data_IF_166710641176
#
_entry.id   IF_166710641176
#
_cell.length_a   1.000
_cell.length_b   1.000
_cell.length_c   1.000
_cell.angle_alpha   90.00
_cell.angle_beta   90.00
_cell.angle_gamma   90.00
#
_symmetry.space_group_name_H-M   'P 1'
#
loop_
_entity.id
_entity.type
_entity.pdbx_description
1 polymer ?
#
# COMPACT_ATOMS: atom_id res chain seq x y z
N UNK A 1 -2.28 21.58 -35.60
CA UNK A 1 -1.68 21.15 -34.64
C UNK A 1 -2.66 20.82 -33.10
N UNK A 2 -3.08 19.27 -33.19
CA UNK A 2 -4.16 19.06 -32.11
C UNK A 2 -3.40 18.31 -31.08
N UNK A 3 -3.09 18.80 -30.12
CA UNK A 3 -2.92 18.74 -28.94
C UNK A 3 -3.97 17.26 -28.18
N UNK A 4 -2.92 15.72 -28.79
CA UNK A 4 -4.05 14.61 -27.75
C UNK A 4 -3.45 14.88 -26.81
N UNK A 5 -4.28 15.46 -26.02
CA UNK A 5 -4.11 14.73 -24.22
C UNK A 5 -4.74 13.45 -23.98
N UNK A 6 -3.67 12.81 -23.72
CA UNK A 6 -3.87 11.37 -23.39
C UNK A 6 -4.03 11.52 -21.91
N UNK A 7 -5.09 11.35 -21.58
CA UNK A 7 -5.77 10.99 -19.93
C UNK A 7 -5.40 9.27 -20.08
N UNK A 8 -4.04 9.19 -19.12
CA UNK A 8 -3.77 8.29 -18.76
C UNK A 8 -4.89 7.41 -17.25
N UNK A 9 -6.37 7.27 -18.19
CA UNK A 9 -7.07 6.24 -17.01
C UNK A 9 -5.82 5.32 -16.20
N UNK A 10 -4.95 5.55 -15.05
CA UNK A 10 -4.81 4.95 -14.37
C UNK A 10 -6.20 4.00 -13.82
N UNK A 11 -6.40 2.78 -14.85
CA UNK A 11 -7.48 2.42 -14.47
C UNK A 11 -6.85 1.30 -13.31
N UNK A 12 -7.79 1.91 -11.99
CA UNK A 12 -8.04 1.01 -11.01
C UNK A 12 -8.05 0.17 -11.49
N UNK A 13 -7.52 -0.96 -11.17
CA UNK A 13 -8.30 -2.17 -11.38
C UNK A 13 -8.86 -2.67 -9.83
N UNK A 14 -10.04 -2.18 -9.77
CA UNK A 14 -11.38 -2.02 -10.33
C UNK A 14 -11.33 -2.04 -12.32
N UNK A 15 -10.45 -2.87 -12.69
CA UNK A 15 -9.95 -2.67 -14.27
C UNK A 15 -10.96 -3.97 -14.03
N UNK A 16 -12.03 -3.90 -14.75
CA UNK A 16 -13.29 -5.02 -14.70
C UNK A 16 -12.21 -6.09 -14.73
N UNK A 17 -12.48 -7.07 -13.65
CA UNK A 17 -12.87 -8.38 -13.74
C UNK A 17 -13.64 -8.55 -14.79
N UNK A 18 -13.28 -8.83 -15.94
CA UNK A 18 -14.27 -8.64 -16.99
C UNK A 18 -15.11 -9.89 -16.62
N UNK A 19 -16.53 -9.68 -16.01
CA UNK A 19 -17.54 -10.41 -15.56
C UNK A 19 -18.38 -11.03 -17.10
N UNK A 20 -17.34 -12.31 -17.36
CA UNK A 20 -17.86 -13.51 -18.15
C UNK A 20 -19.39 -13.80 -17.14
N UNK A 21 -20.25 -13.26 -17.39
CA UNK A 21 -21.48 -13.57 -17.40
C UNK A 21 -22.06 -14.66 -18.39
N UNK A 22 -21.44 -15.75 -18.36
CA UNK A 22 -21.84 -17.36 -18.65
C UNK A 22 -23.16 -17.68 -18.20
N UNK A 23 -24.00 -16.76 -18.20
CA UNK A 23 -25.32 -17.18 -18.01
C UNK A 23 -25.98 -18.44 -18.46
N UNK A 24 -25.70 -19.95 -18.64
CA UNK A 24 -26.18 -21.31 -18.94
C UNK A 24 -27.56 -21.48 -17.79
N UNK A 25 -28.24 -21.30 -18.22
CA UNK A 25 -29.63 -21.53 -17.39
C UNK A 25 -29.86 -23.64 -17.55
N UNK A 26 -28.60 -23.99 -16.61
CA UNK A 26 -28.65 -25.72 -16.48
C UNK A 26 -30.17 -25.68 -15.50
N UNK A 27 -31.11 -26.44 -15.91
CA UNK A 27 -32.18 -27.28 -15.28
C UNK A 27 -31.56 -27.92 -14.52
N UNK A 28 -31.60 -27.83 -13.41
CA UNK A 28 -31.12 -28.82 -12.43
C UNK A 28 -32.41 -29.94 -11.64
N UNK A 29 -32.15 -31.22 -11.87
CA UNK A 29 -32.42 -32.40 -11.31
C UNK A 29 -31.75 -33.16 -9.89
N UNK A 30 -32.10 -32.52 -9.12
CA UNK A 30 -31.77 -33.57 -7.64
C UNK A 30 -30.58 -32.91 -7.29
N UNK A 31 -31.00 -32.43 -5.19
CA UNK A 31 -30.14 -31.71 -4.72
C UNK A 31 -29.29 -32.34 -3.78
N UNK A 32 -29.38 -33.75 -3.35
CA UNK A 32 -29.66 -34.51 -1.60
C UNK A 32 -28.04 -34.84 -1.53
N UNK A 33 -27.27 -35.24 -2.44
CA UNK A 33 -26.01 -35.97 -2.58
C UNK A 33 -24.59 -35.18 -2.29
N UNK A 34 -24.62 -33.35 -2.77
CA UNK A 34 -22.83 -33.29 -2.60
C UNK A 34 -23.28 -32.29 -1.54
N UNK A 35 -23.82 -31.64 -1.10
CA UNK A 35 -24.10 -31.42 0.19
C UNK A 35 -23.39 -31.70 1.75
N UNK A 36 -23.84 -32.91 2.28
CA UNK A 36 -22.98 -33.84 2.73
C UNK A 36 -21.79 -34.26 2.35
N UNK A 37 -21.10 -34.40 1.61
CA UNK A 37 -19.59 -34.66 1.20
C UNK A 37 -19.11 -33.54 1.63
N UNK A 38 -19.07 -31.84 1.30
CA UNK A 38 -18.50 -30.87 0.80
C UNK A 38 -18.21 -30.50 2.60
N UNK A 39 -19.60 -30.58 3.13
CA UNK A 39 -19.57 -29.90 5.08
C UNK A 39 -17.89 -30.86 5.53
N UNK A 40 -18.07 -32.32 5.62
CA UNK A 40 -17.06 -32.90 5.86
C UNK A 40 -16.03 -32.67 5.87
N UNK A 41 -15.45 -32.09 4.60
CA UNK A 41 -14.25 -32.01 4.20
C UNK A 41 -13.72 -30.89 4.29
N UNK A 42 -14.35 -29.68 4.60
CA UNK A 42 -14.21 -28.07 4.96
C UNK A 42 -14.11 -28.03 6.63
N UNK A 43 -14.96 -29.00 7.58
CA UNK A 43 -14.95 -28.95 8.74
C UNK A 43 -13.98 -29.73 9.34
N UNK A 44 -13.20 -30.45 8.71
CA UNK A 44 -12.21 -31.20 8.92
C UNK A 44 -10.74 -30.64 9.59
N UNK A 45 -10.89 -29.44 8.64
CA UNK A 45 -9.63 -28.35 8.80
C UNK A 45 -9.52 -27.12 9.45
N UNK A 46 -10.75 -26.77 10.16
CA UNK A 46 -10.66 -25.81 10.59
C UNK A 46 -10.17 -26.03 11.80
N UNK A 47 -8.90 -26.10 12.66
CA UNK A 47 -8.42 -26.46 13.46
C UNK A 47 -8.12 -24.74 14.25
N UNK A 48 -8.32 -24.31 15.17
CA UNK A 48 -8.36 -23.36 16.10
C UNK A 48 -7.14 -22.33 15.82
N UNK A 49 -6.29 -23.02 15.66
CA UNK A 49 -4.85 -22.22 14.92
C UNK A 49 -5.36 -21.03 14.04
N UNK A 50 -6.05 -21.83 12.82
CA UNK A 50 -6.32 -20.69 11.53
C UNK A 50 -7.00 -19.42 11.93
N UNK A 51 -8.68 -19.81 13.26
CA UNK A 51 -8.78 -18.19 13.23
C UNK A 51 -7.96 -17.38 13.97
N UNK A 52 -6.76 -17.66 14.71
CA UNK A 52 -6.25 -16.55 15.14
C UNK A 52 -5.44 -15.88 14.35
N UNK A 53 -4.99 -16.81 13.20
CA UNK A 53 -4.30 -15.88 11.52
C UNK A 53 -5.27 -15.29 11.11
N UNK A 54 -6.42 -15.41 10.46
CA UNK A 54 -7.34 -14.84 10.14
C UNK A 54 -7.65 -13.13 10.88
N UNK A 55 -7.56 -13.22 11.93
CA UNK A 55 -7.82 -12.36 12.52
C UNK A 55 -7.27 -11.13 12.33
N UNK A 56 -5.72 -11.41 11.50
CA UNK A 56 -4.45 -10.42 11.44
C UNK A 56 -5.03 -9.40 9.90
N UNK A 57 -5.59 -10.25 9.33
CA UNK A 57 -6.39 -9.99 7.99
C UNK A 57 -7.29 -8.65 8.67
N UNK A 58 -7.12 -7.37 7.98
CA UNK A 58 -7.82 -6.01 7.89
C UNK A 58 -9.27 -6.46 7.39
N UNK A 59 -9.25 -6.39 6.22
CA UNK A 59 -10.51 -6.86 5.40
C UNK A 59 -11.84 -7.93 5.73
N UNK A 60 -10.63 -9.00 6.16
CA UNK A 60 -11.78 -10.01 7.00
C UNK A 60 -12.20 -9.75 8.33
N UNK A 61 -11.55 -8.99 9.01
CA UNK A 61 -11.99 -9.01 10.23
C UNK A 61 -12.99 -7.52 10.56
N UNK A 62 -13.10 -7.14 9.25
CA UNK A 62 -14.44 -5.82 8.89
C UNK A 62 -15.40 -6.36 8.60
N UNK A 63 -15.47 -7.97 8.03
CA UNK A 63 -16.79 -8.65 7.20
C UNK A 63 -17.87 -8.95 8.79
N UNK A 64 -19.36 -9.52 8.45
CA UNK A 64 -19.67 -10.63 8.79
C UNK A 64 -19.20 -12.10 8.30
N UNK A 65 -20.36 -12.88 9.16
CA UNK A 65 -19.98 -13.84 9.30
C UNK A 65 -20.32 -14.67 8.01
N UNK A 66 -21.02 -14.17 7.85
CA UNK A 66 -21.41 -14.81 6.13
C UNK A 66 -20.36 -14.34 5.10
N UNK A 67 -20.04 -13.71 5.28
CA UNK A 67 -18.92 -12.86 4.05
C UNK A 67 -17.73 -13.15 4.46
N UNK A 68 -17.21 -13.80 6.00
CA UNK A 68 -15.95 -14.15 6.38
C UNK A 68 -16.26 -15.84 5.66
N UNK A 69 -17.32 -16.79 5.81
CA UNK A 69 -17.39 -17.94 5.24
C UNK A 69 -17.22 -17.67 4.00
N UNK A 70 -17.47 -16.88 2.91
CA UNK A 70 -17.30 -16.61 1.22
C UNK A 70 -15.91 -16.60 1.22
N UNK A 71 -15.25 -15.35 2.43
CA UNK A 71 -13.79 -15.17 1.81
C UNK A 71 -12.63 -16.42 2.16
N UNK A 72 -12.73 -17.25 2.89
CA UNK A 72 -12.36 -18.85 2.66
C UNK A 72 -12.86 -19.54 2.01
N UNK A 73 -13.51 -19.35 1.20
CA UNK A 73 -14.15 -20.50 0.08
C UNK A 73 -13.74 -20.07 -1.03
N UNK A 74 -13.28 -18.66 -1.32
CA UNK A 74 -12.45 -17.76 -2.62
C UNK A 74 -10.97 -17.97 -2.50
N UNK A 75 -10.74 -17.60 -0.99
CA UNK A 75 -8.97 -17.79 -0.46
C UNK A 75 -9.14 -19.26 -0.91
N UNK A 76 -9.88 -20.19 -0.52
CA UNK A 76 -9.05 -21.45 -0.67
C UNK A 76 -9.60 -22.37 -2.12
N UNK A 77 -10.32 -21.31 -3.11
CA UNK A 77 -10.59 -21.89 -4.31
C UNK A 77 -9.14 -20.80 -5.67
N UNK A 78 -8.60 -19.61 -4.79
CA UNK A 78 -7.64 -19.62 -5.16
C UNK A 78 -6.41 -19.98 -5.19
N UNK A 79 -5.71 -20.02 -3.59
CA UNK A 79 -4.73 -21.24 -3.43
C UNK A 79 -4.93 -22.50 -3.86
N UNK A 80 -5.56 -23.10 -4.10
CA UNK A 80 -5.38 -24.22 -4.61
C UNK A 80 -6.00 -24.23 -6.17
N UNK A 81 -6.66 -23.65 -6.45
CA UNK A 81 -6.78 -23.29 -8.65
C UNK A 81 -8.11 -24.39 -8.70
N UNK A 82 -9.11 -24.08 -7.77
CA UNK A 82 -10.04 -24.89 -7.78
C UNK A 82 -11.29 -24.41 -8.67
N UNK A 83 -11.61 -25.25 -9.45
CA UNK A 83 -12.77 -25.07 -10.34
C UNK A 83 -14.45 -24.79 -10.01
N UNK A 84 -15.65 -23.98 -10.57
CA UNK A 84 -16.51 -24.55 -9.73
C UNK A 84 -16.97 -24.64 -8.51
N UNK A 85 -15.94 -23.87 -7.58
CA UNK A 85 -16.17 -23.97 -6.35
C UNK A 85 -17.16 -23.40 -5.63
N UNK A 86 -18.25 -24.31 -5.16
CA UNK A 86 -19.68 -23.82 -4.54
C UNK A 86 -19.38 -22.57 -3.25
N UNK A 87 -20.11 -21.37 -3.47
CA UNK A 87 -19.85 -20.97 -2.62
C UNK A 87 -21.07 -20.26 -1.43
N UNK A 88 -21.15 -20.15 -0.40
CA UNK A 88 -21.95 -20.08 0.54
C UNK A 88 -23.04 -18.41 0.60
N UNK A 89 -22.99 -18.17 -0.70
CA UNK A 89 -23.84 -16.88 -0.75
C UNK A 89 -24.35 -17.42 -2.91
N UNK A 90 -25.60 -16.38 -2.15
CA UNK A 90 -26.08 -16.14 -3.84
C UNK A 90 -26.56 -15.14 -4.10
N UNK A 91 -25.86 -13.76 -3.42
CA UNK A 91 -25.09 -12.50 -4.11
C UNK A 91 -23.98 -12.37 -4.41
N UNK A 92 -24.65 -11.56 -5.65
CA UNK A 92 -23.10 -11.46 -6.62
C UNK A 92 -22.41 -10.28 -5.98
N UNK A 93 -23.08 -9.45 -5.79
CA UNK A 93 -21.76 -8.45 -5.10
C UNK A 93 -21.36 -8.54 -3.90
N UNK A 94 -21.70 -9.51 -3.08
CA UNK A 94 -20.82 -10.69 -2.13
C UNK A 94 -19.44 -10.80 -2.52
N UNK A 95 -20.10 -11.88 -3.39
CA UNK A 95 -18.79 -12.06 -4.24
C UNK A 95 -17.77 -11.24 -4.87
N UNK A 96 -18.18 -10.03 -5.41
CA UNK A 96 -17.37 -9.35 -5.99
C UNK A 96 -16.51 -8.38 -5.07
N UNK A 97 -16.84 -8.07 -3.95
CA UNK A 97 -16.77 -7.13 -2.94
C UNK A 97 -15.63 -7.90 -1.85
N UNK A 98 -15.96 -9.55 -1.59
CA UNK A 98 -15.08 -10.29 -0.94
C UNK A 98 -13.95 -10.93 -1.41
N UNK A 99 -13.80 -11.23 -3.18
CA UNK A 99 -12.77 -11.47 -3.83
C UNK A 99 -11.83 -10.22 -3.72
N UNK A 100 -12.35 -9.03 -3.99
CA UNK A 100 -11.38 -8.15 -3.56
C UNK A 100 -10.62 -7.60 -2.46
N UNK A 101 -11.61 -7.89 -1.27
CA UNK A 101 -10.93 -8.33 0.09
C UNK A 101 -9.59 -8.98 0.59
N UNK A 102 -9.83 -10.21 -0.50
CA UNK A 102 -8.95 -11.39 -0.24
C UNK A 102 -7.85 -10.93 -1.06
N UNK A 103 -7.94 -10.31 -2.25
CA UNK A 103 -6.52 -9.77 -3.32
C UNK A 103 -5.95 -8.30 -2.28
N UNK A 104 -6.92 -7.56 -1.25
CA UNK A 104 -6.36 -6.46 -0.54
C UNK A 104 -5.50 -6.96 0.73
N UNK A 105 -6.19 -8.33 1.17
CA UNK A 105 -5.51 -8.72 2.10
C UNK A 105 -4.52 -10.12 2.00
N UNK A 106 -4.06 -10.50 0.53
CA UNK A 106 -3.33 -11.10 0.37
C UNK A 106 -2.56 -11.25 -0.47
N UNK A 107 -1.30 -10.42 -0.41
CA UNK A 107 -0.55 -9.74 -1.59
C UNK A 107 0.26 -10.84 -2.02
N UNK A 108 0.87 -12.34 -1.55
CA UNK A 108 0.67 -13.17 -1.78
C UNK A 108 0.08 -14.09 -3.46
N UNK A 109 -1.26 -13.54 -3.38
CA UNK A 109 -2.03 -13.93 -4.36
C UNK A 109 -1.58 -13.38 -5.89
N UNK A 110 -0.63 -13.23 -6.14
CA UNK A 110 0.20 -12.36 -7.45
C UNK A 110 -0.57 -12.99 -9.11
N UNK A 111 -0.94 -14.45 -8.40
CA UNK A 111 -0.78 -15.20 -9.72
C UNK A 111 -2.55 -15.35 -10.43
N UNK A 112 -3.33 -14.62 -9.32
CA UNK A 112 -4.94 -14.02 -10.05
C UNK A 112 -4.99 -12.88 -10.42
N UNK A 113 -5.70 -12.43 -11.40
CA UNK A 113 -5.86 -11.30 -11.94
C UNK A 113 -7.92 -11.33 -12.08
N UNK A 114 -8.45 -12.23 -11.82
CA UNK A 114 -9.92 -12.31 -11.73
C UNK A 114 -10.48 -13.57 -11.02
N UNK A 115 -11.83 -13.44 -11.84
CA UNK A 115 -12.76 -14.56 -11.73
C UNK A 115 -14.09 -14.75 -12.24
N UNK A 116 -14.50 -16.21 -12.70
CA UNK A 116 -15.85 -15.85 -13.35
C UNK A 116 -16.31 -16.89 -11.99
N UNK A 117 -17.77 -16.98 -12.48
CA UNK A 117 -19.03 -17.46 -11.67
C UNK A 117 -20.09 -18.08 -12.61
N UNK A 118 -21.06 -19.32 -12.20
CA UNK A 118 -22.10 -19.70 -12.41
C UNK A 118 -23.04 -19.82 -11.14
N UNK A 119 -24.13 -19.16 -11.95
CA UNK A 119 -25.33 -19.05 -11.37
C UNK A 119 -26.40 -20.14 -11.65
N UNK A 120 -26.37 -20.85 -10.57
CA UNK A 120 -28.35 -21.67 -10.58
C UNK A 120 -29.08 -21.21 -10.16
N UNK A 121 -30.12 -21.16 -11.07
CA UNK A 121 -31.52 -20.37 -10.91
C UNK A 121 -32.84 -22.03 -10.97
N UNK A 122 -33.55 -21.81 -9.98
CA UNK A 122 -34.92 -22.25 -10.12
C UNK A 122 -36.15 -21.25 -10.03
N UNK A 123 -37.29 -21.30 -11.01
CA UNK A 123 -38.20 -20.39 -11.20
C UNK A 123 -37.62 -18.89 -10.90
N UNK A 124 -36.43 -18.25 -11.37
CA UNK A 124 -36.16 -17.01 -11.48
C UNK A 124 -35.42 -16.38 -10.41
N UNK A 125 -35.03 -17.78 -8.90
CA UNK A 125 -34.63 -17.35 -8.05
C UNK A 125 -32.78 -18.29 -8.13
N UNK A 126 -32.23 -17.32 -7.76
CA UNK A 126 -30.84 -17.62 -7.67
C UNK A 126 -30.95 -18.91 -6.49
N UNK A 127 -30.05 -20.26 -6.71
CA UNK A 127 -29.99 -21.33 -5.55
C UNK A 127 -28.83 -21.74 -5.38
N UNK A 128 -27.64 -21.20 -6.04
CA UNK A 128 -26.20 -21.67 -5.92
C UNK A 128 -25.69 -20.41 -7.14
N UNK A 129 -24.60 -20.24 -6.35
CA UNK A 129 -23.61 -19.67 -7.25
C UNK A 129 -22.29 -20.56 -6.91
N UNK A 130 -21.23 -20.96 -8.14
CA UNK A 130 -19.98 -21.43 -8.29
C UNK A 130 -18.62 -20.14 -8.46
N UNK A 131 -17.90 -20.24 -8.06
CA UNK A 131 -16.67 -19.76 -8.38
C UNK A 131 -15.71 -20.29 -8.78
N UNK A 132 -15.45 -19.58 -9.92
CA UNK A 132 -13.56 -19.71 -10.59
C UNK A 132 -12.62 -19.02 -10.52
N UNK A 133 -11.45 -18.96 -10.29
CA UNK A 133 -10.65 -18.00 -10.63
C UNK A 133 -9.65 -18.24 -11.51
N UNK A 134 -9.31 -16.28 -12.18
CA UNK A 134 -8.39 -16.46 -13.12
C UNK A 134 -7.43 -16.57 -13.17
N UNK A 135 -6.42 -17.14 -13.69
CA UNK A 135 -4.71 -16.84 -13.42
C UNK A 135 -4.33 -16.82 -14.41
N UNK A 136 -3.10 -15.67 -13.86
CA UNK A 136 -2.40 -15.41 -15.21
C UNK A 136 -1.13 -15.95 -15.28
N UNK A 137 -0.74 -17.09 -14.08
CA UNK A 137 -0.07 -17.98 -14.26
C UNK A 137 -0.16 -19.20 -13.98
N UNK A 138 0.28 -20.42 -14.50
CA UNK A 138 -0.22 -21.76 -14.17
C UNK A 138 0.25 -22.37 -12.68
N UNK A 139 0.22 -23.44 -12.07
CA UNK A 139 0.61 -23.88 -10.91
C UNK A 139 1.89 -24.23 -10.78
N UNK A 140 2.56 -24.32 -11.90
CA UNK A 140 4.29 -24.96 -11.70
C UNK A 140 4.83 -23.54 -12.00
N UNK A 141 4.61 -22.36 -12.52
CA UNK A 141 4.98 -21.13 -13.01
C UNK A 141 4.67 -20.53 -11.78
N UNK A 142 3.55 -20.00 -11.01
CA UNK A 142 3.21 -19.49 -10.00
C UNK A 142 4.19 -20.04 -8.16
N UNK A 143 4.40 -21.59 -8.31
CA UNK A 143 5.28 -22.26 -7.29
C UNK A 143 6.80 -21.56 -7.57
N UNK A 144 6.75 -21.44 -8.67
CA UNK A 144 8.31 -20.87 -9.12
C UNK A 144 8.58 -19.32 -9.22
N UNK A 145 7.47 -18.83 -9.45
CA UNK A 145 7.45 -17.22 -8.93
C UNK A 145 7.84 -17.20 -8.03
N UNK A 146 7.22 -18.25 -7.27
CA UNK A 146 6.71 -17.72 -5.12
C UNK A 146 8.40 -18.37 -4.99
N UNK A 147 9.25 -19.17 -5.01
CA UNK A 147 10.75 -19.61 -4.57
C UNK A 147 11.33 -18.24 -4.92
N UNK A 148 11.33 -17.44 -6.03
CA UNK A 148 11.97 -16.65 -6.19
C UNK A 148 11.73 -15.08 -5.67
N UNK A 149 10.62 -14.77 -5.42
CA UNK A 149 10.16 -14.00 -4.76
C UNK A 149 10.18 -14.03 -3.24
N UNK A 150 9.92 -15.49 -2.64
CA UNK A 150 11.01 -15.37 -1.03
C UNK A 150 12.10 -15.56 -1.29
N UNK A 151 13.01 -15.53 -1.89
CA UNK A 151 14.17 -15.55 -1.95
C UNK A 151 14.95 -14.02 -1.80
N UNK A 152 13.92 -13.49 -2.58
CA UNK A 152 14.32 -11.53 -3.09
C UNK A 152 14.18 -10.83 -1.66
N UNK A 153 13.05 -11.85 -1.26
CA UNK A 153 12.32 -11.17 0.02
C UNK A 153 13.16 -11.24 1.40
N UNK A 154 13.83 -12.29 1.69
CA UNK A 154 14.49 -12.58 2.59
C UNK A 154 15.59 -11.60 2.45
N UNK A 155 16.76 -11.60 1.07
CA UNK A 155 17.71 -10.75 0.34
C UNK A 155 17.76 -9.53 0.97
N UNK A 156 16.31 -8.84 0.97
CA UNK A 156 15.90 -7.33 0.73
C UNK A 156 15.49 -7.43 2.52
N UNK A 157 15.43 -8.68 3.45
CA UNK A 157 14.82 -8.38 5.09
C UNK A 157 16.54 -8.43 5.67
N UNK A 158 17.87 -8.95 5.17
CA UNK A 158 18.52 -9.14 6.35
C UNK A 158 19.15 -8.28 6.88
N UNK A 159 19.11 -6.64 6.25
CA UNK A 159 19.84 -5.52 7.24
C UNK A 159 18.73 -5.31 8.74
N UNK A 160 18.08 -6.06 8.85
CA UNK A 160 16.55 -5.81 9.63
C UNK A 160 16.69 -6.79 10.98
N UNK A 161 16.81 -6.58 12.29
CA UNK A 161 16.68 -7.44 13.19
C UNK A 161 15.74 -8.08 13.71
N UNK A 162 15.70 -9.17 14.18
CA UNK A 162 14.40 -10.05 14.47
C UNK A 162 13.39 -8.50 16.08
N UNK A 163 14.84 -8.76 16.65
CA UNK A 163 14.38 -7.58 18.29
C UNK A 163 14.16 -6.03 17.86
N UNK A 164 14.01 -5.76 16.57
CA UNK A 164 13.90 -4.37 15.69
C UNK A 164 12.31 -4.06 16.38
N UNK A 165 12.26 -2.71 16.71
CA UNK A 165 10.67 -2.11 17.56
C UNK A 165 10.02 -2.19 15.95
N UNK A 166 8.31 -2.47 15.68
CA UNK A 166 7.77 -2.14 14.71
C UNK A 166 8.21 -0.78 14.01
N UNK A 167 8.22 0.39 14.49
CA UNK A 167 8.93 1.69 13.60
C UNK A 167 9.62 1.44 12.91
N UNK A 168 10.88 0.44 13.47
CA UNK A 168 12.36 0.54 12.76
C UNK A 168 11.93 -0.22 11.54
N UNK A 169 10.97 -1.55 11.71
CA UNK A 169 10.90 -2.43 10.76
C UNK A 169 9.81 -1.92 9.80
N UNK A 170 9.22 -1.14 9.84
CA UNK A 170 8.25 -0.16 8.91
C UNK A 170 9.30 0.98 8.04
N UNK A 171 9.72 1.67 8.44
CA UNK A 171 10.90 2.46 7.89
C UNK A 171 11.98 2.11 7.33
N UNK A 172 12.62 0.62 7.87
CA UNK A 172 12.89 -0.16 6.93
C UNK A 172 12.95 -0.77 5.91
N UNK A 173 11.56 -1.45 6.19
CA UNK A 173 10.56 -1.46 4.70
C UNK A 173 10.73 -0.60 3.81
N UNK A 174 9.98 0.58 4.12
CA UNK A 174 9.51 1.66 3.39
C UNK A 174 11.26 1.85 2.38
N UNK A 175 12.08 2.12 3.83
CA UNK A 175 13.29 2.76 3.07
C UNK A 175 14.13 1.27 1.79
N UNK A 176 13.54 0.32 2.22
CA UNK A 176 14.50 -0.92 1.43
C UNK A 176 13.68 -0.95 -0.36
N UNK A 177 12.75 -1.00 0.48
CA UNK A 177 11.78 -1.03 -1.40
C UNK A 177 11.53 0.13 -2.08
N UNK A 178 11.73 1.53 -1.41
CA UNK A 178 12.06 3.10 -2.41
C UNK A 178 13.73 2.61 -3.18
N UNK A 179 14.68 2.11 -2.64
CA UNK A 179 16.01 2.26 -2.97
C UNK A 179 16.16 1.15 -3.66
N UNK A 180 15.57 0.03 -4.01
CA UNK A 180 15.27 -1.06 -4.47
C UNK A 180 13.99 -1.02 -5.71
N UNK A 181 13.32 -0.43 -6.01
CA UNK A 181 12.19 -0.70 -7.01
C UNK A 181 12.02 0.95 -7.51
N UNK A 182 12.21 0.85 -9.24
CA UNK A 182 12.27 1.85 -9.92
C UNK A 182 10.69 2.69 -10.30
N UNK A 183 9.58 3.34 -9.96
CA UNK A 183 8.71 3.62 -10.78
C UNK A 183 8.43 3.75 -11.75
N UNK A 184 8.08 2.75 -12.55
CA UNK A 184 7.47 2.41 -14.31
C UNK A 184 6.50 2.05 -14.65
N UNK A 185 5.48 2.66 -15.23
CA UNK A 185 4.34 1.90 -15.96
C UNK A 185 4.46 0.96 -16.83
N UNK A 186 5.02 0.89 -17.64
CA UNK A 186 5.46 0.06 -18.66
C UNK A 186 5.74 -1.68 -18.03
N UNK A 187 6.35 -1.20 -16.82
CA UNK A 187 7.24 -2.75 -15.62
C UNK A 187 6.12 -3.53 -16.23
N UNK A 188 6.59 -4.81 -16.66
CA UNK A 188 5.91 -6.36 -16.76
C UNK A 188 5.43 -6.16 -14.93
N UNK A 189 4.02 -7.16 -15.07
CA UNK A 189 3.35 -7.28 -13.87
C UNK A 189 3.11 -6.09 -12.51
N UNK A 190 3.31 -5.22 -12.88
CA UNK A 190 3.66 -3.65 -12.37
C UNK A 190 2.53 -3.82 -11.20
N UNK A 191 1.37 -4.40 -11.38
CA UNK A 191 -0.01 -4.43 -10.31
C UNK A 191 0.16 -5.66 -9.30
N UNK A 192 1.15 -6.31 -9.47
CA UNK A 192 1.44 -7.41 -8.11
C UNK A 192 3.07 -7.52 -7.83
N UNK A 193 4.02 -8.10 -6.90
CA UNK A 193 4.64 -7.88 -6.00
C UNK A 193 5.62 -8.56 -6.66
N UNK A 194 5.17 -9.01 -8.21
CA UNK A 194 6.48 -10.24 -9.03
C UNK A 194 7.38 -8.62 -9.69
N UNK A 195 6.96 -7.19 -9.88
CA UNK A 195 7.30 -6.44 -10.50
C UNK A 195 8.88 -5.95 -9.70
N UNK A 196 8.23 -5.67 -7.95
CA UNK A 196 8.95 -5.25 -7.31
C UNK A 196 10.38 -6.29 -7.15
N UNK A 197 9.94 -7.67 -6.75
CA UNK A 197 11.15 -8.48 -6.41
C UNK A 197 11.53 -9.17 -7.12
N UNK A 198 11.15 -9.39 -8.91
CA UNK A 198 12.13 -10.27 -10.01
C UNK A 198 12.33 -8.90 -10.68
N UNK A 199 12.01 -8.05 -11.24
CA UNK A 199 11.82 -6.98 -11.74
C UNK A 199 12.59 -5.48 -11.04
N UNK A 200 12.14 -5.01 -10.09
CA UNK A 200 12.85 -4.00 -9.41
C UNK A 200 11.87 -2.93 -10.12
N UNK A 201 10.63 -2.46 -10.72
CA UNK A 201 10.32 -1.52 -11.53
C UNK A 201 8.91 -2.24 -11.34
N UNK A 202 7.90 -1.15 -10.75
CA UNK A 202 6.11 -1.13 -10.16
C UNK A 202 6.05 0.46 -10.41
N UNK A 203 4.26 -0.19 -10.24
CA UNK A 203 3.44 1.20 -10.04
C UNK A 203 3.08 1.42 -8.87
N UNK A 204 2.20 2.28 -8.19
CA UNK A 204 1.83 2.30 -6.85
C UNK A 204 1.68 1.25 -6.16
N UNK A 205 0.36 0.00 -6.94
CA UNK A 205 0.00 -1.04 -6.56
C UNK A 205 1.14 -2.00 -6.23
N UNK A 206 2.32 -2.48 -7.27
CA UNK A 206 2.97 -3.16 -6.66
C UNK A 206 4.01 -3.01 -5.60
N UNK A 207 4.46 -1.15 -5.40
CA UNK A 207 4.97 -1.05 -4.20
C UNK A 207 4.22 -0.88 -2.93
N UNK A 208 2.87 -0.76 -2.68
CA UNK A 208 2.20 -1.19 -1.45
C UNK A 208 1.73 -2.72 -1.22
N UNK A 209 1.69 -3.40 -2.30
CA UNK A 209 1.99 -4.91 -2.14
C UNK A 209 2.90 -5.69 -1.48
N UNK A 210 4.22 -4.70 -1.94
CA UNK A 210 5.80 -5.55 -1.88
C UNK A 210 5.67 -4.78 -0.20
N UNK A 211 5.49 -3.61 0.47
CA UNK A 211 5.27 -3.44 1.65
C UNK A 211 4.74 -4.02 2.41
N UNK A 212 3.27 -4.56 1.95
CA UNK A 212 2.45 -5.42 2.65
C UNK A 212 3.27 -6.58 3.25
N UNK A 213 3.73 -7.25 1.89
CA UNK A 213 4.35 -8.24 2.07
C UNK A 213 5.92 -8.67 3.08
N UNK A 214 6.58 -8.07 2.61
CA UNK A 214 7.44 -7.31 3.67
C UNK A 214 6.95 -7.48 5.42
N UNK A 215 5.89 -6.75 5.89
CA UNK A 215 5.96 -5.91 6.44
C UNK A 215 5.40 -7.34 7.40
N UNK A 216 4.23 -7.98 6.76
CA UNK A 216 3.58 -9.43 7.15
C UNK A 216 5.03 -10.89 7.42
N UNK A 217 6.28 -10.18 6.69
CA UNK A 217 7.25 -11.16 7.07
C UNK A 217 7.61 -11.07 8.93
N UNK A 218 7.56 -9.44 8.66
CA UNK A 218 8.08 -8.99 9.69
C UNK A 218 7.24 -8.89 11.16
N UNK A 219 6.03 -9.74 10.81
CA UNK A 219 5.05 -9.96 11.38
C UNK A 219 4.29 -8.32 12.24
N UNK A 220 4.54 -7.35 11.23
CA UNK A 220 3.84 -6.46 11.17
C UNK A 220 2.65 -5.90 10.88
N UNK A 221 1.52 -5.54 11.42
CA UNK A 221 0.67 -5.75 10.83
C UNK A 221 0.05 -4.59 9.91
N UNK A 222 -0.06 -4.62 8.78
CA UNK A 222 -0.03 -3.74 7.30
C UNK A 222 -1.19 -4.27 6.22
N UNK A 223 -2.05 -3.76 5.70
CA UNK A 223 -2.87 -3.48 5.05
C UNK A 223 -2.52 -2.42 3.64
N UNK A 224 -3.64 -3.12 2.51
CA UNK A 224 -3.76 -2.24 1.41
C UNK A 224 -4.52 -1.03 1.25
N UNK A 225 -4.57 0.01 1.11
CA UNK A 225 -5.08 1.46 1.05
C UNK A 225 -5.21 2.06 -0.19
N UNK A 226 -6.67 1.65 -0.44
CA UNK A 226 -6.65 2.32 -2.27
C UNK A 226 -7.74 3.73 -2.16
N UNK A 227 -7.48 4.47 -3.15
CA UNK A 227 -8.09 6.12 -3.49
C UNK A 227 -7.80 6.26 -4.38
N UNK A 228 -7.69 7.84 -4.48
CA UNK A 228 -7.79 8.73 -5.60
C UNK A 228 -6.39 9.87 -5.13
N UNK A 229 -5.52 10.83 -5.74
CA UNK A 229 -4.94 11.57 -5.21
C UNK A 229 -4.91 12.90 -5.79
N UNK A 230 -4.82 14.08 -5.69
CA UNK A 230 -5.26 15.28 -5.78
C UNK A 230 -5.33 15.42 -7.08
N UNK A 231 -5.06 15.28 -8.37
CA UNK A 231 -4.77 15.25 -9.76
C UNK A 231 -6.51 13.93 -10.51
N UNK A 232 -7.09 13.20 -9.39
CA UNK A 232 -7.91 12.43 -9.65
C UNK A 232 -7.59 10.89 -10.13
N UNK A 233 -6.53 10.93 -10.67
CA UNK A 233 -5.37 9.34 -10.46
C UNK A 233 -5.79 8.26 -9.31
N UNK A 234 -5.88 7.30 -9.88
CA UNK A 234 -6.39 6.49 -8.74
C UNK A 234 -4.92 5.93 -7.97
N UNK A 235 -4.65 5.40 -6.55
CA UNK A 235 -3.56 5.67 -6.05
C UNK A 235 -3.99 4.26 -5.17
N UNK A 236 -2.83 3.50 -4.62
CA UNK A 236 -2.26 3.06 -3.74
C UNK A 236 -1.34 2.65 -2.94
N UNK A 237 -1.55 2.48 -1.30
CA UNK A 237 -0.67 2.53 -0.55
C UNK A 237 -0.97 1.96 0.90
N UNK A 238 -0.47 2.24 1.82
CA UNK A 238 -0.67 1.20 2.89
C UNK A 238 -1.10 1.46 4.41
N UNK A 239 -1.94 1.12 5.45
CA UNK A 239 -2.23 1.92 6.54
C UNK A 239 -1.47 0.47 7.48
N UNK A 240 -0.81 0.73 8.54
CA UNK A 240 -0.07 -0.23 9.16
C UNK A 240 0.05 0.10 10.62
N UNK A 241 0.06 -0.96 11.49
CA UNK A 241 0.05 -1.15 13.03
C UNK A 241 1.41 -1.07 13.33
N UNK A 242 1.86 0.32 13.98
CA UNK A 242 2.99 0.37 14.94
C UNK A 242 2.57 0.44 16.21
N UNK A 243 3.00 -0.60 17.39
CA UNK A 243 2.97 -0.63 18.36
C UNK A 243 1.36 -0.42 18.80
N UNK A 244 1.07 0.34 19.29
CA UNK A 244 -0.70 0.44 19.61
C UNK A 244 -1.46 1.08 18.83
N UNK A 245 -1.05 2.27 17.81
CA UNK A 245 -1.40 3.18 16.65
C UNK A 245 -1.81 2.76 15.19
N UNK A 246 -2.74 3.21 14.43
CA UNK A 246 -2.73 2.88 12.87
C UNK A 246 -2.03 4.14 12.88
N UNK A 247 -1.10 4.03 11.67
CA UNK A 247 -0.62 5.03 10.28
C UNK A 247 -0.67 4.58 9.12
N UNK A 248 -0.48 6.08 8.63
CA UNK A 248 -0.47 5.53 6.76
C UNK A 248 1.29 5.63 6.46
N UNK A 249 1.38 4.79 5.16
CA UNK A 249 2.58 5.16 4.58
C UNK A 249 2.37 4.66 3.35
N UNK A 250 3.09 5.60 2.80
CA UNK A 250 2.87 5.52 0.98
C UNK A 250 4.56 5.64 0.52
N UNK A 251 5.12 4.45 0.30
CA UNK A 251 6.70 4.45 -0.50
C UNK A 251 6.42 4.76 -2.27
N UNK A 252 5.45 4.63 -2.59
CA UNK A 252 5.39 5.22 -4.18
C UNK A 252 5.62 6.92 -3.90
N UNK A 253 5.06 7.61 -3.43
CA UNK A 253 4.86 9.36 -2.85
C UNK A 253 6.52 9.32 -1.96
N UNK A 254 7.38 8.49 -1.56
CA UNK A 254 8.34 8.60 -0.87
C UNK A 254 9.75 8.36 -1.46
N UNK A 255 9.17 7.97 -3.04
CA UNK A 255 9.87 7.83 -3.65
C UNK A 255 10.49 8.93 -5.10
N UNK A 256 11.52 9.59 -4.68
CA UNK A 256 12.14 10.62 -5.47
C UNK A 256 11.66 10.28 -6.91
N UNK A 257 12.06 8.71 -7.42
CA UNK A 257 12.07 8.49 -8.71
C UNK A 257 10.36 8.94 -9.58
N UNK A 258 9.60 8.58 -8.24
CA UNK A 258 7.96 8.57 -9.01
C UNK A 258 8.17 10.29 -9.34
N UNK A 259 8.56 11.46 -8.68
CA UNK A 259 8.09 12.30 -9.24
C UNK A 259 9.09 13.49 -10.16
N UNK A 260 10.11 12.35 -10.50
CA UNK A 260 10.30 12.29 -11.79
C UNK A 260 9.36 12.28 -13.17
N UNK A 261 8.93 10.95 -12.93
CA UNK A 261 7.58 10.59 -14.05
C UNK A 261 6.46 11.44 -13.93
N UNK A 262 5.95 12.15 -12.46
CA UNK A 262 5.06 13.44 -12.80
C UNK A 262 4.86 14.51 -12.65
N UNK A 263 6.62 14.79 -13.32
CA UNK A 263 6.94 15.98 -13.28
C UNK A 263 8.30 16.61 -14.62
N UNK A 264 8.14 16.25 -15.55
CA UNK A 264 8.86 16.57 -16.07
C UNK A 264 9.61 17.36 -16.92
N UNK A 265 8.60 18.83 -16.31
CA UNK A 265 9.16 19.90 -16.54
C UNK A 265 10.50 21.11 -15.28
N UNK A 266 10.03 20.29 -14.20
CA UNK A 266 10.61 20.99 -13.10
C UNK A 266 11.96 20.58 -12.47
N UNK A 267 12.97 22.27 -12.94
CA UNK A 267 13.94 21.92 -12.34
C UNK A 267 14.06 21.83 -11.15
N UNK A 268 13.69 21.88 -9.89
CA UNK A 268 12.96 21.58 -8.65
C UNK A 268 13.75 20.11 -8.48
N UNK A 269 13.34 19.19 -9.16
CA UNK A 269 12.84 17.49 -9.49
C UNK A 269 14.63 17.20 -9.36
N UNK A 270 15.49 17.70 -9.65
CA UNK A 270 16.75 17.19 -9.70
C UNK A 270 17.44 17.56 -8.08
N UNK A 271 17.33 18.07 -7.07
CA UNK A 271 17.44 18.50 -5.63
C UNK A 271 16.28 17.76 -4.80
N UNK A 272 15.96 16.69 -5.29
CA UNK A 272 14.74 16.14 -4.20
C UNK A 272 15.73 14.63 -3.68
N UNK A 273 15.94 14.66 -2.43
CA UNK A 273 16.51 13.68 -0.93
C UNK A 273 16.16 12.07 -2.15
N UNK A 274 16.37 11.74 -1.69
CA UNK A 274 16.22 9.93 -2.35
C UNK A 274 15.44 9.72 -1.83
N UNK A 275 14.66 9.65 -0.89
CA UNK A 275 13.76 9.49 0.04
C UNK A 275 13.14 10.50 0.70
N UNK A 276 11.76 10.63 0.36
CA UNK A 276 10.85 11.34 0.71
C UNK A 276 9.63 10.88 2.23
N UNK A 277 10.50 11.31 3.50
CA UNK A 277 9.82 11.10 4.83
C UNK A 277 8.20 11.85 4.93
N UNK A 278 8.09 12.33 4.05
CA UNK A 278 6.10 12.95 4.51
C UNK A 278 5.09 12.42 4.26
N UNK A 279 5.42 10.99 3.84
CA UNK A 279 4.63 9.26 3.36
C UNK A 279 4.71 8.84 4.61
N UNK A 280 5.85 8.99 6.17
CA UNK A 280 6.27 7.79 6.35
C UNK A 280 5.06 7.91 7.97
N UNK A 281 4.54 7.07 8.26
CA UNK A 281 3.89 6.81 9.69
C UNK A 281 3.17 8.08 9.72
N UNK A 282 2.46 8.53 8.54
CA UNK A 282 1.65 10.25 8.82
C UNK A 282 -0.10 9.63 9.13
N UNK A 283 -0.30 10.68 9.71
CA UNK A 283 -1.64 10.88 10.26
C UNK A 283 -2.73 10.58 9.07
N UNK A 284 -4.11 10.40 9.21
CA UNK A 284 -5.47 10.74 8.54
C UNK A 284 -5.58 12.28 8.10
N UNK A 285 -4.92 12.78 8.81
CA UNK A 285 -5.33 14.37 8.40
C UNK A 285 -4.08 15.07 7.74
N UNK A 286 -2.34 14.19 7.81
CA UNK A 286 -1.54 14.28 6.76
C UNK A 286 -1.64 13.91 5.70
N UNK A 287 -1.97 12.64 5.51
CA UNK A 287 -2.81 12.04 4.51
C UNK A 287 -3.47 12.57 3.50
N UNK A 288 -4.65 12.78 3.90
CA UNK A 288 -5.79 13.82 3.20
C UNK A 288 -5.38 15.09 2.55
N UNK A 289 -4.00 15.63 2.67
CA UNK A 289 -4.05 16.34 2.06
C UNK A 289 -3.73 16.33 0.45
N UNK A 290 -3.23 15.53 0.30
CA UNK A 290 -2.83 14.87 -1.15
C UNK A 290 -3.33 13.96 -1.44
N UNK A 291 -4.07 12.73 -0.58
CA UNK A 291 -5.01 11.50 -0.73
C UNK A 291 -6.33 11.87 -0.75
N UNK A 292 -6.97 10.57 -1.12
CA UNK A 292 -8.48 10.76 -0.64
C UNK A 292 -8.77 9.66 -0.62
N UNK A 293 -8.94 8.65 0.80
CA UNK A 293 -9.56 7.36 0.79
C UNK A 293 -10.71 7.04 0.02
N UNK A 294 -11.42 5.97 -0.30
CA UNK A 294 -12.19 5.33 -1.08
C UNK A 294 -13.04 5.03 -0.27
N UNK A 295 -14.42 5.64 -0.22
CA UNK A 295 -15.63 5.33 0.47
C UNK A 295 -15.68 3.98 0.60
N UNK A 296 -15.44 2.89 0.03
CA UNK A 296 -15.77 1.26 -0.51
C UNK A 296 -15.36 0.34 1.37
N UNK A 297 -14.31 0.58 1.67
CA UNK A 297 -14.31 0.20 3.23
C UNK A 297 -13.97 1.80 4.04
N UNK A 298 -14.33 1.16 5.44
CA UNK A 298 -14.19 2.59 6.68
C UNK A 298 -12.95 2.00 7.07
N UNK A 299 -11.73 3.12 6.71
CA UNK A 299 -10.61 2.63 7.24
C UNK A 299 -10.33 3.36 9.10
N UNK A 300 -9.92 2.92 9.70
CA UNK A 300 -9.61 3.35 11.43
C UNK A 300 -9.06 4.72 11.04
N UNK A 301 -9.01 5.91 12.26
CA UNK A 301 -8.18 7.02 12.29
C UNK A 301 -7.41 6.95 12.42
N UNK A 302 -6.55 7.11 11.90
CA UNK A 302 -4.70 7.72 12.12
C UNK A 302 -4.70 8.93 13.24
N UNK A 303 -4.52 9.24 14.24
CA UNK A 303 -4.39 10.92 14.38
C UNK A 303 -3.30 10.34 15.67
N UNK A 304 -2.20 9.34 15.76
CA UNK A 304 -1.25 9.38 16.45
C UNK A 304 0.17 10.19 15.82
N UNK A 305 0.95 10.89 16.00
CA UNK A 305 2.11 11.24 16.44
C UNK A 305 3.53 10.79 16.52
N UNK A 306 3.36 9.73 17.43
CA UNK A 306 4.28 8.87 18.14
C UNK A 306 5.50 8.38 17.26
N UNK A 307 4.39 7.46 16.26
CA UNK A 307 5.62 6.76 14.88
C UNK A 307 5.88 7.82 13.50
N UNK A 308 5.56 9.08 13.83
CA UNK A 308 6.50 9.98 12.99
C UNK A 308 7.73 9.99 12.60
N UNK A 309 7.88 9.88 11.44
CA UNK A 309 9.33 10.13 10.89
C UNK A 309 10.04 11.62 11.69
N UNK A 310 9.36 12.72 11.38
CA UNK A 310 9.87 13.76 12.10
C UNK A 310 9.79 14.37 13.13
N UNK A 311 8.77 13.43 14.08
CA UNK A 311 8.76 13.50 15.77
C UNK A 311 9.72 12.76 16.03
N UNK A 312 10.44 11.65 15.96
CA UNK A 312 10.61 10.16 15.91
C UNK A 312 12.77 11.13 15.43
N UNK A 313 12.97 11.82 14.70
CA UNK A 313 14.22 12.49 14.31
C UNK A 313 14.32 13.92 14.88
N UNK A 314 13.08 14.33 15.96
CA UNK A 314 13.48 15.75 16.28
C UNK A 314 13.13 16.67 15.38
N UNK A 315 12.78 16.78 14.20
CA UNK A 315 12.58 17.48 13.14
C UNK A 315 11.28 18.14 12.88
N UNK A 316 10.51 17.79 13.37
CA UNK A 316 8.80 18.39 13.83
C UNK A 316 8.80 19.75 14.38
N UNK A 317 8.05 20.94 14.27
CA UNK A 317 8.20 21.90 14.60
C UNK A 317 6.84 22.08 14.45
N UNK A 318 6.44 22.75 16.53
CA UNK A 318 5.30 23.36 16.98
C UNK A 318 4.95 24.58 17.09
N UNK A 319 6.61 25.11 16.84
CA UNK A 319 6.62 26.78 16.69
C UNK A 319 7.92 26.79 16.37
N UNK A 320 8.32 28.14 15.51
CA UNK A 320 9.77 28.35 15.12
C UNK A 320 10.69 28.50 16.24
N UNK A 321 11.52 27.40 16.75
CA UNK A 321 12.31 27.30 17.97
C UNK A 321 13.98 26.94 17.46
N UNK A 322 14.86 28.39 17.32
CA UNK A 322 16.25 28.70 17.21
C UNK A 322 16.74 27.14 17.79
N UNK A 323 16.90 27.03 19.10
CA UNK A 323 17.38 25.56 19.54
C UNK A 323 17.78 24.51 18.89
N UNK A 324 15.63 24.08 18.89
CA UNK A 324 15.94 22.71 18.14
C UNK A 324 16.61 23.23 16.66
N UNK A 325 16.26 24.14 16.13
CA UNK A 325 16.74 23.88 14.74
C UNK A 325 18.62 24.01 14.64
N UNK A 326 18.88 24.73 15.75
CA UNK A 326 20.43 24.77 15.70
C UNK A 326 20.81 23.37 15.97
N UNK A 327 20.62 22.81 16.95
CA UNK A 327 20.84 21.29 17.46
C UNK A 327 20.29 20.55 16.47
N UNK A 328 19.21 20.49 15.43
CA UNK A 328 18.83 19.59 14.40
C UNK A 328 20.16 19.17 13.22
N UNK A 329 20.30 20.81 12.42
CA UNK A 329 21.41 20.98 12.32
C UNK A 329 22.86 20.20 12.24
N UNK A 330 23.05 20.92 13.58
CA UNK A 330 24.32 20.07 13.78
C UNK A 330 24.57 18.72 14.02
N UNK A 331 23.09 17.87 14.01
CA UNK A 331 23.69 16.78 14.52
C UNK A 331 23.18 16.21 12.79
N UNK A 332 22.66 16.73 12.02
CA UNK A 332 22.60 15.97 10.99
C UNK A 332 23.75 16.13 10.06
N UNK A 333 24.49 17.04 10.19
CA UNK A 333 25.95 17.32 10.07
C UNK A 333 27.13 16.41 10.61
N UNK A 334 26.75 16.20 11.90
CA UNK A 334 27.70 15.13 12.44
C UNK A 334 27.32 13.31 11.71
N UNK A 335 26.12 13.23 11.57
CA UNK A 335 25.86 12.08 11.13
C UNK A 335 26.20 12.40 9.03
N UNK A 336 27.01 13.01 8.61
CA UNK A 336 27.20 13.42 7.39
C UNK A 336 26.54 13.25 6.42
N UNK A 337 24.88 13.64 6.85
CA UNK A 337 23.55 13.77 5.96
C UNK A 337 23.93 15.48 5.12
N UNK A 338 23.27 15.19 3.55
CA UNK A 338 23.32 16.35 2.90
C UNK A 338 22.40 17.16 2.65
N UNK A 339 21.33 17.10 3.74
CA UNK A 339 20.00 17.56 3.87
C UNK A 339 19.03 17.10 4.62
N UNK A 340 18.36 18.26 5.55
CA UNK A 340 17.68 17.92 6.60
C UNK A 340 16.08 18.70 6.09
N UNK A 341 15.36 18.16 6.47
CA UNK A 341 13.80 18.36 6.30
C UNK A 341 12.98 19.04 7.87
N UNK A 342 12.90 19.77 7.77
CA UNK A 342 11.83 20.78 8.70
C UNK A 342 10.10 20.44 8.51
N UNK A 343 9.77 19.25 9.03
CA UNK A 343 8.15 19.28 9.51
C UNK A 343 7.81 20.71 10.29
N UNK A 344 6.42 21.52 10.02
CA UNK A 344 5.99 21.87 10.66
C UNK A 344 4.24 21.41 11.23
N UNK A 345 4.04 21.63 12.33
CA UNK A 345 2.49 21.14 12.46
C UNK A 345 1.33 22.06 11.75
N UNK A 346 1.49 22.63 11.79
CA UNK A 346 0.12 23.69 10.92
C UNK A 346 0.38 24.89 10.11
N UNK A 347 -0.32 25.84 9.48
CA UNK A 347 -0.01 26.71 8.46
C UNK A 347 0.63 27.64 9.05
N UNK A 348 0.35 27.70 10.07
CA UNK A 348 1.02 29.35 10.88
C UNK A 348 2.42 29.12 11.19
N UNK A 349 2.43 27.76 11.70
CA UNK A 349 4.16 27.37 12.00
C UNK A 349 5.26 27.25 10.74
N UNK A 350 4.57 27.00 9.54
CA UNK A 350 5.16 26.62 8.28
C UNK A 350 5.20 28.08 7.81
N UNK A 351 4.53 29.18 7.95
CA UNK A 351 4.45 30.31 6.98
C UNK A 351 5.34 31.46 7.79
N UNK A 352 5.63 30.93 9.37
CA UNK A 352 6.24 31.69 10.13
C UNK A 352 8.13 31.02 9.81
N UNK A 353 7.90 29.67 9.44
CA UNK A 353 9.26 29.17 9.18
C UNK A 353 9.81 29.91 7.84
N UNK A 354 8.68 29.67 6.64
CA UNK A 354 9.41 30.11 5.28
C UNK A 354 9.57 31.81 5.06
N UNK A 355 8.60 32.45 6.08
CA UNK A 355 8.93 34.04 5.78
C UNK A 355 10.34 34.41 7.07
N UNK A 356 10.90 33.47 7.96
CA UNK A 356 12.23 33.70 8.99
C UNK A 356 13.08 33.17 8.30
N UNK A 357 12.99 32.06 7.65
CA UNK A 357 14.38 30.60 7.25
C UNK A 357 14.68 31.19 5.54
N UNK A 358 14.20 31.40 4.79
CA UNK A 358 13.89 31.72 3.75
C UNK A 358 13.92 33.33 2.97
N UNK A 359 12.83 33.79 3.45
CA UNK A 359 12.63 35.13 3.21
C UNK A 359 13.51 36.03 3.75
N UNK A 360 13.88 36.13 5.11
CA UNK A 360 14.55 36.86 5.50
C UNK A 360 16.20 36.57 5.58
N UNK A 361 16.34 35.27 4.98
CA UNK A 361 17.49 34.51 4.94
C UNK A 361 18.40 34.09 6.24
N UNK A 362 17.72 33.73 7.42
CA UNK A 362 17.85 33.74 8.78
C UNK A 362 18.34 32.48 8.38
N UNK A 363 18.48 31.51 7.47
CA UNK A 363 18.93 29.74 7.23
C UNK A 363 20.25 29.69 7.07
N UNK A 364 20.92 30.89 7.06
CA UNK A 364 22.66 31.76 7.05
C UNK A 364 23.01 31.51 8.34
N UNK A 365 22.50 31.51 9.90
CA UNK A 365 22.77 31.88 11.08
C UNK A 365 23.24 30.52 11.39
N UNK A 366 22.32 29.37 10.54
CA UNK A 366 22.46 27.99 11.09
C UNK A 366 24.03 26.96 10.36
N UNK A 367 24.28 28.06 9.13
CA UNK A 367 25.14 27.16 7.96
C UNK A 367 26.58 27.40 8.37
N UNK A 368 27.66 26.55 8.66
CA UNK A 368 28.51 26.87 8.87
C UNK A 368 29.91 26.99 7.56
N UNK A 369 30.41 28.04 7.49
CA UNK A 369 31.43 28.25 6.50
C UNK A 369 30.47 29.96 5.69
N UNK A 370 31.26 30.15 4.04
CA UNK A 370 31.29 31.19 3.68
C UNK A 370 30.40 30.88 2.63
N UNK A 371 29.60 30.26 2.67
CA UNK A 371 28.64 30.03 1.53
C UNK A 371 27.20 31.05 1.35
N UNK A 372 27.35 31.92 0.20
CA UNK A 372 26.72 32.59 0.09
C UNK A 372 25.23 32.61 -0.73
N UNK A 373 25.01 30.70 -0.69
CA UNK A 373 23.89 30.20 -1.02
C UNK A 373 23.79 29.30 -0.53
N UNK A 374 22.35 28.84 -0.53
CA UNK A 374 21.30 27.24 -0.38
C UNK A 374 20.57 26.99 -1.07
N UNK A 375 20.39 25.88 -1.45
CA UNK A 375 19.65 24.81 -1.72
C UNK A 375 18.56 25.03 -1.42
N UNK A 376 17.20 25.21 -1.43
CA UNK A 376 16.21 24.65 -0.77
C UNK A 376 15.12 24.08 -1.48
N UNK A 377 13.79 23.17 -0.93
CA UNK A 377 12.93 22.71 -1.18
C UNK A 377 11.41 22.94 -0.31
N UNK A 378 10.72 23.32 -1.27
CA UNK A 378 9.67 23.55 0.02
C UNK A 378 8.36 22.68 -0.62
N UNK A 379 7.66 22.20 0.05
CA UNK A 379 6.40 21.04 -0.20
C UNK A 379 5.22 21.89 0.81
N UNK A 380 4.48 22.63 0.17
CA UNK A 380 3.13 23.93 1.50
C UNK A 380 2.35 22.66 2.07
N UNK A 381 1.60 21.74 1.08
CA UNK A 381 0.48 20.82 1.19
C UNK A 381 1.13 20.09 2.23
N UNK A 382 2.67 19.87 1.91
CA UNK A 382 3.32 18.44 3.50
C UNK A 382 3.69 19.79 5.01
N UNK A 383 3.63 20.89 4.94
CA UNK A 383 4.03 21.70 5.36
C UNK A 383 5.79 21.79 5.91
N UNK A 384 6.38 21.03 4.77
CA UNK A 384 7.87 20.48 4.95
C UNK A 384 8.73 21.64 4.36
N UNK A 385 10.33 21.86 4.76
CA UNK A 385 10.59 22.41 4.27
C UNK A 385 12.36 22.00 4.37
N UNK A 386 13.06 21.44 2.75
CA UNK A 386 14.36 20.82 3.36
C UNK A 386 15.37 21.62 2.43
N UNK A 387 16.33 22.01 3.20
CA UNK A 387 17.47 22.61 3.20
C UNK A 387 18.79 21.49 2.65
N UNK A 388 19.81 21.67 1.77
CA UNK A 388 20.58 20.76 1.58
C UNK A 388 21.97 21.58 2.46
N UNK A 389 22.82 20.84 2.99
CA UNK A 389 23.53 21.27 3.93
C UNK A 389 25.11 21.37 3.51
#
# INVERSE_FOLDING_TARGET
MKKMSWGLLCAFLLSGCALHENAENVSMIQPDSYQESYQDTVELEEKKTQEAEFNNYFYYSTMDVEQQKVYKEILHALENYVEEMPLSTTQTDVVDKVFQCVLMDHPEIFYADGYSFVKYTLADEVKKITFSGTYIYDKEEKDQKEAQIEQSALELLRGIGADSTDYEKVKYVYETIIRNTEYDMDAEDNQNICSVFLNGASVCQGYAKAVQYLLGKLQVPATLVIGTVDNGEGHAWNMVKVENAFYYVDATWGDASYLFHVNEDSEQIQNTPEINYDYLCVTTEEILRTHCISDMYSMPLCDSMNANYYVREGAYFTVMDERQLEQLIANYREQGRESVTLKCADDEVYNIMVEELIEKQHIFNYLIGENNSILYTDAPKQRSITFWL
#
